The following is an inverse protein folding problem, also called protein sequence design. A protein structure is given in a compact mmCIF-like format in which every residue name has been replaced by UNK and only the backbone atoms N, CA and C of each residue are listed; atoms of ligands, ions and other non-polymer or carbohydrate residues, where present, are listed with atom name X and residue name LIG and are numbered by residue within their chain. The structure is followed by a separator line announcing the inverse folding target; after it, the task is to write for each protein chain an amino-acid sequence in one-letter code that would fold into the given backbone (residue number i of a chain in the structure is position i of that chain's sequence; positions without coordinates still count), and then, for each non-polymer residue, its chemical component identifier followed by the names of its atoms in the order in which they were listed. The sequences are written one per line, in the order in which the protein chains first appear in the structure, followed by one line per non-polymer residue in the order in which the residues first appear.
data_IF_740891660489
#
_entry.id   IF_740891660489
#
_cell.length_a   1.000
_cell.length_b   1.000
_cell.length_c   1.000
_cell.angle_alpha   90.00
_cell.angle_beta   90.00
_cell.angle_gamma   90.00
#
_symmetry.space_group_name_H-M   'P 1'
#
loop_
_entity.id
_entity.type
_entity.pdbx_description
1 polymer ?
#
# COMPACT_ATOMS: atom_id res chain seq x y z
N UNK A 1 11.65 5.59 -29.45
CA UNK A 1 10.93 4.38 -28.63
C UNK A 1 11.01 2.93 -28.63
N UNK A 2 11.53 2.03 -27.68
CA UNK A 2 11.77 0.68 -28.01
C UNK A 2 10.26 0.29 -28.45
N UNK A 3 10.71 -0.85 -29.13
CA UNK A 3 9.24 -1.62 -30.52
C UNK A 3 8.54 -2.24 -29.54
N UNK A 4 8.87 -2.91 -28.51
CA UNK A 4 7.91 -3.59 -27.41
C UNK A 4 7.41 -2.32 -26.46
N UNK A 5 7.56 -1.94 -25.59
CA UNK A 5 6.99 -0.29 -25.44
C UNK A 5 6.11 0.14 -26.09
N UNK A 6 6.31 0.27 -27.47
CA UNK A 6 5.41 0.63 -28.67
C UNK A 6 4.43 -0.01 -28.62
N UNK A 7 4.38 -1.65 -28.55
CA UNK A 7 3.47 -2.62 -28.51
C UNK A 7 2.40 -2.29 -27.59
N UNK A 8 3.00 -2.43 -26.47
CA UNK A 8 2.23 -2.55 -25.06
C UNK A 8 1.32 -0.91 -25.16
N UNK A 9 1.73 0.16 -25.26
CA UNK A 9 0.71 1.13 -25.48
C UNK A 9 -0.26 1.20 -26.49
N UNK A 10 -0.02 0.74 -28.21
CA UNK A 10 -0.86 0.48 -29.00
C UNK A 10 -1.98 -0.55 -28.57
N UNK A 11 -1.70 -1.73 -27.49
CA UNK A 11 -2.76 -2.66 -26.47
C UNK A 11 -3.45 -1.62 -25.75
N UNK A 12 -3.25 -0.91 -25.25
CA UNK A 12 -3.62 -0.22 -24.02
C UNK A 12 -4.75 0.74 -24.65
N UNK A 13 -4.51 1.51 -25.89
CA UNK A 13 -5.42 2.31 -26.90
C UNK A 13 -6.53 1.49 -27.15
N UNK A 14 -5.74 0.21 -27.57
CA UNK A 14 -7.72 -0.89 -28.10
C UNK A 14 -8.00 -0.87 -26.60
N UNK A 15 -7.57 -1.08 -25.57
CA UNK A 15 -7.99 -1.46 -24.16
C UNK A 15 -8.65 -0.42 -23.66
N UNK A 16 -8.68 0.88 -23.83
CA UNK A 16 -9.11 1.94 -23.79
C UNK A 16 -10.38 1.81 -24.38
N UNK A 17 -10.37 2.02 -25.48
CA UNK A 17 -11.68 1.37 -26.36
C UNK A 17 -12.89 0.67 -25.83
N UNK A 18 -11.91 -0.67 -25.36
CA UNK A 18 -13.22 -2.04 -24.23
C UNK A 18 -13.34 -1.70 -23.76
N UNK A 19 -12.87 -0.35 -22.69
CA UNK A 19 -13.16 0.21 -21.22
C UNK A 19 -14.41 1.33 -21.29
N UNK A 20 -14.14 2.12 -22.43
CA UNK A 20 -15.70 3.10 -22.76
C UNK A 20 -16.40 2.50 -23.31
N UNK A 21 -16.62 1.14 -23.71
CA UNK A 21 -17.93 0.47 -23.91
C UNK A 21 -18.26 -0.22 -23.27
N UNK A 22 -17.58 -0.78 -22.40
CA UNK A 22 -18.13 -1.65 -20.95
C UNK A 22 -18.62 -0.58 -19.77
N UNK A 23 -18.58 0.59 -20.19
CA UNK A 23 -18.88 1.45 -19.30
C UNK A 23 -20.01 2.46 -19.90
N UNK A 24 -19.98 2.45 -20.93
CA UNK A 24 -21.29 3.18 -21.74
C UNK A 24 -22.17 2.06 -21.68
N UNK A 25 -22.17 0.79 -21.39
CA UNK A 25 -23.53 -0.76 -21.39
C UNK A 25 -24.22 0.04 -20.45
N UNK A 26 -25.66 0.09 -21.01
CA UNK A 26 -27.07 0.13 -19.95
C UNK A 26 -26.98 -0.55 -18.69
N UNK A 27 -26.16 -2.26 -18.48
CA UNK A 27 -26.02 -2.47 -17.89
C UNK A 27 -24.90 -2.24 -16.58
N UNK A 28 -23.80 -1.15 -17.34
CA UNK A 28 -22.58 -1.19 -16.04
C UNK A 28 -22.56 -0.68 -14.42
N UNK A 29 -24.01 -0.07 -14.36
CA UNK A 29 -24.26 0.17 -13.18
C UNK A 29 -24.88 -0.68 -12.04
N UNK A 30 -25.08 -2.11 -12.36
CA UNK A 30 -25.79 -3.13 -11.98
C UNK A 30 -24.98 -3.64 -10.85
N UNK A 31 -23.86 -3.55 -11.47
CA UNK A 31 -22.44 -3.90 -10.38
C UNK A 31 -21.58 -3.33 -9.94
N UNK A 32 -21.75 -2.01 -8.77
CA UNK A 32 -20.97 -1.29 -8.52
C UNK A 32 -19.51 -1.43 -8.06
N UNK A 33 -19.80 -2.59 -8.06
CA UNK A 33 -17.86 -3.21 -7.11
C UNK A 33 -17.09 -3.33 -8.87
N UNK A 34 -17.78 -4.05 -9.63
CA UNK A 34 -17.06 -3.88 -10.94
C UNK A 34 -17.59 -2.38 -11.73
N UNK A 35 -18.39 -1.78 -11.74
CA UNK A 35 -18.05 -0.56 -12.11
C UNK A 35 -16.70 0.83 -11.24
N UNK A 36 -16.88 0.74 -10.52
CA UNK A 36 -15.55 1.13 -10.02
C UNK A 36 -14.16 0.59 -10.14
N UNK A 37 -14.27 -0.31 -10.57
CA UNK A 37 -12.48 -1.10 -10.92
C UNK A 37 -12.80 -0.89 -12.06
N UNK A 38 -13.65 -0.90 -13.44
CA UNK A 38 -13.50 -0.85 -14.66
C UNK A 38 -13.36 0.91 -14.93
N UNK A 39 -13.99 1.58 -13.92
CA UNK A 39 -13.77 3.29 -13.75
C UNK A 39 -12.35 3.75 -13.37
N UNK A 40 -11.64 2.96 -12.20
CA UNK A 40 -10.09 3.37 -11.97
C UNK A 40 -9.55 2.88 -13.01
N UNK A 41 -8.99 1.86 -13.78
CA UNK A 41 -8.99 1.16 -14.80
C UNK A 41 -9.12 2.22 -16.21
N UNK A 42 -10.50 2.71 -16.14
CA UNK A 42 -10.68 3.60 -16.73
C UNK A 42 -9.69 5.27 -17.32
N UNK A 43 -9.40 5.46 -15.46
CA UNK A 43 -8.95 6.84 -15.47
C UNK A 43 -6.91 6.48 -15.56
N UNK A 44 -6.59 5.27 -15.15
CA UNK A 44 -5.28 5.30 -15.21
C UNK A 44 -5.00 4.80 -16.83
N UNK A 45 -5.68 3.73 -17.61
CA UNK A 45 -5.55 3.60 -19.31
C UNK A 45 -5.20 5.35 -19.87
N UNK A 46 -6.27 5.75 -19.54
CA UNK A 46 -6.25 7.15 -20.30
C UNK A 46 -5.16 8.40 -20.11
N UNK A 47 -4.87 8.29 -19.05
CA UNK A 47 -3.86 9.18 -18.36
C UNK A 47 -2.58 8.51 -19.03
N UNK A 48 -2.15 7.78 -19.81
CA UNK A 48 -1.17 6.94 -20.56
C UNK A 48 -1.33 7.08 -21.74
N UNK A 49 -2.69 6.29 -22.09
CA UNK A 49 -2.59 7.49 -23.56
C UNK A 49 -3.46 8.60 -23.93
N UNK A 50 -3.24 9.21 -23.38
CA UNK A 50 -3.55 10.47 -23.25
C UNK A 50 -1.66 10.98 -23.63
N UNK A 51 -0.70 10.84 -23.06
CA UNK A 51 0.93 10.76 -22.93
C UNK A 51 1.12 10.35 -23.90
N UNK A 52 0.59 9.25 -25.02
CA UNK A 52 1.45 8.22 -26.00
C UNK A 52 0.66 8.93 -27.63
N UNK A 53 -0.80 9.58 -27.22
CA UNK A 53 -0.86 10.52 -28.39
C UNK A 53 -0.06 11.69 -28.41
N UNK A 54 0.07 12.27 -27.35
CA UNK A 54 1.00 13.46 -27.13
C UNK A 54 2.33 12.86 -28.06
N UNK A 55 3.13 11.61 -27.88
CA UNK A 55 4.11 11.42 -28.46
C UNK A 55 3.80 10.99 -29.90
N UNK A 56 2.62 10.57 -30.43
CA UNK A 56 2.29 10.22 -31.78
C UNK A 56 2.71 11.53 -32.44
N UNK A 57 2.06 12.62 -31.64
CA UNK A 57 2.14 13.91 -32.33
C UNK A 57 3.41 14.13 -32.38
N UNK A 58 4.01 14.77 -31.74
CA UNK A 58 5.30 14.74 -31.74
C UNK A 58 6.09 14.23 -32.87
N UNK A 59 6.07 13.48 -32.87
CA UNK A 59 6.44 11.84 -33.89
C UNK A 59 6.54 12.23 -35.26
N UNK A 60 5.32 12.56 -35.57
CA UNK A 60 4.53 13.33 -37.31
C UNK A 60 4.93 14.46 -37.03
N UNK A 61 5.32 15.46 -36.27
CA UNK A 61 5.80 16.92 -36.78
C UNK A 61 7.13 16.83 -37.16
N UNK A 62 7.68 16.00 -36.09
CA UNK A 62 8.83 15.47 -36.80
C UNK A 62 9.18 14.96 -37.91
N UNK A 63 8.51 14.16 -38.23
CA UNK A 63 8.45 13.71 -39.80
C UNK A 63 7.95 14.70 -41.00
N UNK A 64 7.42 15.47 -40.41
CA UNK A 64 6.79 16.97 -41.48
C UNK A 64 8.28 17.34 -41.26
N UNK A 65 8.82 17.62 -40.55
CA UNK A 65 9.82 18.72 -40.09
C UNK A 65 10.82 18.54 -41.04
N UNK A 66 11.03 16.77 -41.64
CA UNK A 66 12.51 15.79 -42.25
C UNK A 66 11.61 16.31 -44.13
N UNK A 67 10.53 16.31 -44.10
CA UNK A 67 10.30 16.59 -45.28
C UNK A 67 10.97 17.66 -45.41
N UNK A 68 10.30 18.96 -45.14
CA UNK A 68 10.64 20.28 -45.28
C UNK A 68 12.05 20.50 -45.27
N UNK A 69 13.31 19.68 -44.71
CA UNK A 69 14.54 19.78 -44.48
C UNK A 69 15.35 19.68 -45.96
N UNK A 70 14.29 18.94 -46.77
CA UNK A 70 14.77 18.85 -48.49
C UNK A 70 14.70 20.35 -49.19
N UNK A 71 14.23 20.88 -48.73
CA UNK A 71 14.03 22.39 -49.58
C UNK A 71 15.09 22.94 -48.92
N UNK A 72 15.89 23.71 -49.61
CA UNK A 72 16.98 24.43 -48.72
C UNK A 72 16.46 25.96 -47.92
N UNK A 73 15.22 26.98 -48.88
CA UNK A 73 15.07 27.73 -48.00
C UNK A 73 14.69 27.29 -46.51
N UNK A 74 14.07 26.52 -46.66
CA UNK A 74 12.88 26.35 -44.95
C UNK A 74 14.24 25.39 -43.83
N UNK A 75 15.58 24.74 -44.72
CA UNK A 75 16.18 23.88 -43.59
C UNK A 75 16.83 24.51 -42.69
N UNK A 76 16.72 25.49 -41.75
CA UNK A 76 17.35 26.12 -40.85
C UNK A 76 16.00 26.05 -40.04
N UNK A 77 15.14 26.46 -39.81
CA UNK A 77 13.51 26.20 -39.30
C UNK A 77 13.10 24.83 -39.06
N UNK A 78 13.49 23.98 -40.44
CA UNK A 78 13.19 22.66 -39.79
C UNK A 78 14.28 21.97 -39.09
N UNK A 79 15.39 21.99 -39.04
CA UNK A 79 16.69 21.55 -38.44
C UNK A 79 15.94 22.04 -36.70
N UNK A 80 15.92 23.42 -36.52
CA UNK A 80 15.56 23.62 -34.89
C UNK A 80 13.98 23.13 -34.33
N UNK A 81 13.22 22.63 -35.34
CA UNK A 81 11.78 22.17 -35.40
C UNK A 81 12.14 20.27 -34.74
N UNK A 82 13.42 20.17 -35.72
CA UNK A 82 13.46 18.49 -35.57
C UNK A 82 14.27 18.52 -34.33
N UNK A 83 15.00 19.69 -33.33
CA UNK A 83 16.01 19.72 -32.34
C UNK A 83 14.93 19.72 -31.39
N UNK A 84 14.17 20.52 -31.35
CA UNK A 84 12.76 20.78 -30.77
C UNK A 84 11.72 19.59 -30.25
N UNK A 85 11.42 18.73 -31.31
CA UNK A 85 10.68 17.61 -31.20
C UNK A 85 11.84 16.32 -30.63
N UNK A 86 12.61 16.32 -31.05
CA UNK A 86 13.85 15.37 -30.19
C UNK A 86 13.81 15.46 -28.94
N UNK A 87 13.91 16.57 -28.28
CA UNK A 87 13.65 17.02 -27.11
C UNK A 87 12.74 16.89 -26.17
N UNK A 88 11.38 17.18 -27.35
CA UNK A 88 9.77 16.43 -26.17
C UNK A 88 9.72 15.33 -26.23
N UNK A 89 10.18 14.34 -27.38
CA UNK A 89 10.19 12.77 -27.46
C UNK A 89 10.72 12.44 -26.38
N UNK A 90 12.17 12.88 -26.00
CA UNK A 90 12.97 12.02 -24.89
C UNK A 90 12.13 12.38 -23.47
N UNK A 91 11.07 13.57 -23.94
CA UNK A 91 11.10 14.05 -22.20
C UNK A 91 9.61 13.11 -22.34
N UNK A 92 8.71 12.77 -22.89
CA UNK A 92 7.44 12.31 -23.63
C UNK A 92 7.46 10.76 -23.32
N UNK A 93 8.77 10.04 -23.50
CA UNK A 93 9.30 8.71 -23.72
C UNK A 93 9.54 8.64 -22.24
N UNK A 94 10.31 9.33 -20.90
CA UNK A 94 10.71 9.16 -19.88
C UNK A 94 9.10 9.03 -19.17
N UNK A 95 8.18 10.31 -19.21
CA UNK A 95 6.92 10.33 -18.72
C UNK A 95 5.90 9.03 -18.93
N UNK A 96 5.91 8.61 -20.43
CA UNK A 96 5.77 7.08 -20.52
C UNK A 96 5.81 6.12 -19.78
N UNK A 97 7.21 5.76 -19.90
CA UNK A 97 7.78 4.97 -19.00
C UNK A 97 7.58 4.89 -17.63
N UNK A 98 7.45 6.35 -17.13
CA UNK A 98 6.90 6.25 -15.58
C UNK A 98 5.23 5.69 -15.66
N UNK A 99 4.56 6.32 -16.37
CA UNK A 99 3.47 6.69 -16.66
C UNK A 99 3.11 4.33 -16.34
N UNK A 100 3.98 3.80 -17.06
CA UNK A 100 3.84 2.58 -17.22
C UNK A 100 3.59 1.53 -16.26
N UNK A 101 4.52 1.98 -15.12
CA UNK A 101 4.77 1.68 -14.04
C UNK A 101 3.97 0.67 -13.19
N UNK A 102 3.50 -0.36 -12.79
CA UNK A 102 2.47 -0.45 -12.12
C UNK A 102 2.10 -0.10 -10.94
N UNK A 103 0.94 0.56 -10.48
CA UNK A 103 0.96 1.07 -9.35
C UNK A 103 0.76 0.27 -7.98
N UNK A 104 1.15 0.40 -6.91
CA UNK A 104 0.58 0.11 -5.80
C UNK A 104 -0.48 -0.10 -5.35
N UNK A 105 -1.65 -0.76 -5.15
CA UNK A 105 -2.84 -1.02 -5.39
C UNK A 105 -3.52 -0.43 -3.86
N UNK A 106 -2.50 0.08 -2.72
CA UNK A 106 -2.20 0.54 -2.01
C UNK A 106 -2.58 1.97 -1.50
N UNK A 107 -1.72 2.85 -2.69
CA UNK A 107 -1.07 3.71 -2.51
C UNK A 107 -2.26 4.72 -2.74
N UNK A 108 -3.51 4.26 -3.09
CA UNK A 108 -5.10 5.38 -2.62
C UNK A 108 -5.37 4.85 -0.99
N UNK A 109 -4.77 4.32 -0.19
CA UNK A 109 -5.39 3.81 0.89
C UNK A 109 -5.13 4.87 1.63
N UNK A 110 -6.03 4.41 3.32
CA UNK A 110 -5.25 5.23 4.13
C UNK A 110 -4.29 4.30 4.92
N UNK A 111 -3.79 4.69 5.79
CA UNK A 111 -2.61 4.03 6.36
C UNK A 111 -2.61 4.11 7.86
N UNK A 112 -2.05 2.81 8.70
CA UNK A 112 -1.62 2.93 10.24
C UNK A 112 0.02 3.04 10.03
N UNK A 113 0.23 4.17 11.07
CA UNK A 113 1.36 4.40 11.41
C UNK A 113 1.34 3.99 12.94
N UNK A 114 2.63 3.21 12.83
CA UNK A 114 3.27 2.35 14.33
C UNK A 114 4.68 2.88 14.63
N UNK A 115 4.97 3.75 15.86
CA UNK A 115 6.01 4.11 16.20
C UNK A 115 6.27 3.34 17.60
N UNK A 116 7.28 2.64 17.61
CA UNK A 116 7.70 1.96 18.71
C UNK A 116 9.29 2.08 19.27
N UNK A 117 9.19 2.87 20.38
CA UNK A 117 10.76 2.54 21.11
C UNK A 117 11.28 1.32 20.89
N UNK A 118 12.67 1.46 20.54
CA UNK A 118 13.50 0.24 20.11
C UNK A 118 14.51 0.39 21.00
N UNK A 119 16.23 -0.27 20.97
CA UNK A 119 17.18 -0.15 21.99
C UNK A 119 17.51 1.39 21.97
N UNK A 120 17.36 1.67 23.40
CA UNK A 120 18.18 2.79 24.07
C UNK A 120 17.18 3.43 25.10
N UNK A 121 16.15 2.71 25.56
CA UNK A 121 15.38 2.61 27.08
C UNK A 121 14.80 4.02 26.98
N UNK A 122 15.02 4.87 27.76
CA UNK A 122 14.01 6.39 27.62
C UNK A 122 14.09 7.12 26.86
N UNK A 123 15.49 7.27 26.04
CA UNK A 123 15.84 8.27 24.98
C UNK A 123 15.34 7.72 23.73
N UNK A 124 14.60 5.85 23.38
CA UNK A 124 14.41 5.73 22.64
C UNK A 124 12.84 6.14 22.66
N UNK A 125 12.27 5.83 23.55
CA UNK A 125 11.21 6.88 23.79
C UNK A 125 10.34 8.22 23.45
N UNK A 126 11.32 9.08 24.11
CA UNK A 126 11.42 10.61 23.87
C UNK A 126 11.44 10.24 22.43
N UNK A 127 12.75 10.08 21.60
CA UNK A 127 12.65 9.61 19.86
C UNK A 127 11.04 9.38 19.60
N UNK A 128 10.75 8.48 19.82
CA UNK A 128 9.55 8.20 19.69
C UNK A 128 8.33 8.69 19.01
N UNK A 129 8.58 9.74 20.33
CA UNK A 129 7.53 11.07 20.67
C UNK A 129 7.77 11.70 19.58
N UNK A 130 9.25 12.38 18.91
CA UNK A 130 9.55 12.99 18.31
C UNK A 130 9.12 13.44 16.70
N UNK A 131 9.41 11.73 16.63
CA UNK A 131 9.42 11.20 15.24
C UNK A 131 7.96 11.11 15.06
N UNK A 132 6.97 10.84 16.13
CA UNK A 132 5.75 10.91 15.57
C UNK A 132 5.08 11.92 15.78
N UNK A 133 5.44 12.93 16.24
CA UNK A 133 5.19 14.60 15.98
C UNK A 133 5.80 15.18 14.83
N UNK A 134 7.04 14.48 14.10
CA UNK A 134 7.54 14.57 12.90
C UNK A 134 6.03 14.09 11.70
N UNK A 135 6.06 13.29 11.77
CA UNK A 135 5.00 12.34 10.98
C UNK A 135 3.63 13.41 11.09
N UNK A 136 3.16 13.63 12.47
CA UNK A 136 1.77 14.32 12.62
C UNK A 136 1.75 15.87 11.95
N UNK A 137 3.18 16.31 12.23
CA UNK A 137 3.03 17.69 11.49
C UNK A 137 3.04 17.58 9.76
N UNK A 138 3.47 16.46 9.15
CA UNK A 138 3.80 16.48 7.83
C UNK A 138 2.24 15.81 7.50
N UNK A 139 1.81 15.30 8.20
CA UNK A 139 0.11 15.11 8.05
C UNK A 139 -0.87 16.72 7.66
N UNK A 140 -0.27 17.06 9.02
CA UNK A 140 -1.17 18.54 9.07
C UNK A 140 -1.08 19.22 7.68
N UNK A 141 0.23 19.41 7.45
CA UNK A 141 0.69 20.24 6.23
C UNK A 141 0.15 19.33 4.70
N UNK A 142 -0.13 18.09 4.62
CA UNK A 142 -0.81 17.64 3.74
C UNK A 142 -2.43 17.64 3.61
N UNK A 143 -2.74 18.25 4.38
CA UNK A 143 -4.49 18.50 4.96
C UNK A 143 -5.36 16.91 5.21
N UNK A 144 -4.03 15.55 5.96
CA UNK A 144 -4.29 14.79 6.46
C UNK A 144 -4.68 14.69 7.29
N UNK A 145 -5.96 13.90 8.02
CA UNK A 145 -6.65 13.63 9.63
C UNK A 145 -5.70 12.57 10.18
N UNK A 146 -5.25 12.64 11.46
CA UNK A 146 -4.27 12.19 12.33
C UNK A 146 -5.04 11.49 13.47
N UNK A 147 -5.47 10.12 13.44
CA UNK A 147 -6.41 9.35 14.72
C UNK A 147 -5.76 8.66 15.66
N UNK A 148 -4.97 8.79 16.82
CA UNK A 148 -4.61 8.07 17.61
C UNK A 148 -5.53 7.05 18.24
N UNK A 149 -4.83 5.47 17.54
CA UNK A 149 -5.95 4.55 18.02
C UNK A 149 -5.04 3.60 19.17
N UNK A 150 -4.12 3.85 19.96
CA UNK A 150 -3.76 3.28 20.62
C UNK A 150 -2.19 4.17 21.17
N UNK A 151 -1.93 4.08 22.20
CA UNK A 151 -0.90 4.86 22.63
C UNK A 151 0.09 4.48 23.85
N UNK A 152 1.12 4.08 24.22
CA UNK A 152 1.59 3.71 25.59
C UNK A 152 2.44 4.56 26.02
N UNK A 153 2.43 5.40 27.13
CA UNK A 153 3.27 6.61 27.29
C UNK A 153 4.63 6.12 28.29
N UNK A 154 5.78 6.44 28.01
CA UNK A 154 6.44 6.36 29.11
C UNK A 154 6.32 7.66 29.97
N UNK A 155 7.12 7.04 31.35
CA UNK A 155 7.16 7.82 32.61
C UNK A 155 7.92 9.09 32.35
N UNK A 156 9.18 9.07 31.32
CA UNK A 156 9.90 10.45 31.49
C UNK A 156 9.03 11.13 29.79
N UNK A 157 8.13 10.68 29.41
CA UNK A 157 7.40 11.70 27.89
C UNK A 157 8.17 10.08 27.42
N UNK A 158 7.22 10.76 25.94
CA UNK A 158 7.47 10.17 25.12
C UNK A 158 6.62 8.52 24.71
N UNK A 159 6.05 8.03 23.73
CA UNK A 159 5.87 6.72 23.87
C UNK A 159 6.42 5.51 23.68
N UNK A 160 6.52 4.79 24.52
CA UNK A 160 6.61 3.18 24.21
C UNK A 160 6.37 2.78 22.77
N UNK A 161 4.85 2.83 22.95
CA UNK A 161 4.42 2.57 21.42
C UNK A 161 3.49 3.54 21.36
N UNK A 162 3.48 4.22 19.73
CA UNK A 162 2.23 4.67 19.50
C UNK A 162 1.68 4.31 18.14
N UNK A 163 0.25 4.12 18.13
CA UNK A 163 -0.70 3.81 16.95
C UNK A 163 -1.43 4.82 16.29
N UNK A 164 -1.40 5.27 15.18
CA UNK A 164 -2.43 5.98 14.67
C UNK A 164 -2.78 6.01 13.13
N UNK A 165 -3.72 6.15 13.02
CA UNK A 165 -4.34 5.77 11.60
C UNK A 165 -4.54 7.57 10.52
N UNK A 166 -3.98 7.52 9.63
CA UNK A 166 -3.92 8.79 8.63
C UNK A 166 -4.84 8.29 8.00
N UNK A 167 -5.79 9.41 7.93
CA UNK A 167 -6.35 9.57 6.47
C UNK A 167 -6.87 10.74 5.50
N UNK A 168 -6.13 10.42 4.37
CA UNK A 168 -5.86 10.99 3.32
C UNK A 168 -5.47 10.42 1.87
N UNK A 169 -5.73 11.57 1.17
CA UNK A 169 -5.53 11.38 -0.50
C UNK A 169 -4.14 11.07 -0.62
N UNK A 170 -3.59 9.47 -0.97
CA UNK A 170 -2.18 9.27 -1.23
C UNK A 170 -1.10 8.92 0.08
N UNK A 171 -1.86 8.85 1.12
CA UNK A 171 -1.59 9.09 2.14
C UNK A 171 0.00 8.06 2.29
N UNK A 172 -0.58 6.51 2.07
CA UNK A 172 -0.02 5.75 1.94
C UNK A 172 0.61 5.73 0.76
N UNK A 173 0.82 6.15 -0.40
CA UNK A 173 1.96 5.94 -1.21
C UNK A 173 3.49 7.21 -0.94
N UNK A 174 2.65 8.20 -0.07
CA UNK A 174 3.82 9.30 0.71
C UNK A 174 4.71 8.50 1.59
N UNK A 175 4.11 7.42 2.55
CA UNK A 175 4.55 7.48 3.55
C UNK A 175 4.99 5.60 3.56
N UNK A 176 4.65 4.61 2.50
CA UNK A 176 5.18 3.66 2.64
C UNK A 176 6.86 3.24 2.40
N UNK A 177 7.92 4.47 2.38
CA UNK A 177 9.02 4.30 2.38
C UNK A 177 9.63 4.61 3.88
N UNK A 178 8.59 4.94 4.79
CA UNK A 178 9.20 5.06 6.09
C UNK A 178 9.18 4.01 6.79
N UNK A 179 8.85 2.64 6.77
CA UNK A 179 8.84 1.98 7.52
C UNK A 179 10.16 1.47 7.52
N UNK A 180 11.34 0.88 8.82
CA UNK A 180 11.98 0.43 9.56
C UNK A 180 12.88 0.85 10.55
N UNK A 181 13.87 1.10 10.81
CA UNK A 181 14.71 1.49 11.80
C UNK A 181 15.20 2.91 11.77
N UNK A 182 15.02 3.95 12.57
CA UNK A 182 15.35 5.28 12.61
C UNK A 182 16.17 5.21 13.91
N UNK A 183 17.51 5.43 13.72
CA UNK A 183 18.36 5.51 14.57
C UNK A 183 18.82 7.04 14.89
N UNK A 184 18.18 7.84 16.16
CA UNK A 184 19.02 8.73 17.09
C UNK A 184 20.46 9.31 17.28
N UNK A 185 21.24 10.09 16.98
CA UNK A 185 22.31 10.66 17.61
C UNK A 185 22.34 12.17 18.54
N UNK A 186 22.05 12.04 20.10
CA UNK A 186 22.10 13.21 20.30
C UNK A 186 22.23 13.39 21.84
N UNK A 187 22.22 14.37 22.50
CA UNK A 187 22.92 14.01 24.43
C UNK A 187 21.55 14.39 24.74
N UNK A 188 20.88 12.77 25.62
CA UNK A 188 19.31 12.85 26.01
C UNK A 188 19.25 13.88 27.00
N UNK A 189 18.13 14.11 27.10
CA UNK A 189 17.50 14.76 28.27
C UNK A 189 17.70 14.15 29.52
N UNK A 190 18.41 12.98 29.71
CA UNK A 190 18.06 12.26 30.68
C UNK A 190 19.55 12.37 30.94
N UNK A 191 20.61 12.66 30.75
CA UNK A 191 22.09 12.46 30.81
C UNK A 191 22.88 13.98 31.13
N UNK A 192 22.98 13.56 32.43
CA UNK A 192 23.72 14.66 33.06
C UNK A 192 25.38 15.08 32.70
N UNK A 193 26.13 14.14 32.24
CA UNK A 193 27.45 14.66 31.59
C UNK A 193 27.61 14.84 29.83
N UNK A 194 26.40 15.05 29.68
CA UNK A 194 26.53 15.91 27.93
C UNK A 194 26.97 14.75 26.88
N UNK A 195 27.08 13.24 27.03
CA UNK A 195 27.54 12.34 26.20
C UNK A 195 26.49 12.24 25.05
N UNK A 196 26.81 11.96 24.27
CA UNK A 196 26.17 11.92 22.91
C UNK A 196 25.97 9.92 23.41
N UNK A 197 24.44 9.81 22.99
CA UNK A 197 23.91 8.47 22.90
C UNK A 197 23.16 8.28 21.63
N UNK A 198 23.27 7.09 21.39
CA UNK A 198 22.59 6.32 19.96
C UNK A 198 21.34 5.83 20.43
N UNK A 199 20.49 5.80 20.09
CA UNK A 199 18.94 4.84 20.12
C UNK A 199 18.27 4.66 18.78
N UNK A 200 17.64 3.70 18.96
CA UNK A 200 16.64 3.82 17.88
C UNK A 200 15.08 3.80 18.41
N UNK A 201 14.51 3.85 17.09
CA UNK A 201 13.34 3.39 17.16
C UNK A 201 12.52 2.76 15.86
N UNK A 202 11.44 1.82 16.04
CA UNK A 202 11.09 1.36 15.24
C UNK A 202 9.63 2.11 14.13
N UNK A 203 9.49 2.32 12.91
CA UNK A 203 8.23 2.69 12.35
C UNK A 203 7.90 1.77 11.53
N UNK A 204 6.23 1.67 11.74
CA UNK A 204 6.05 0.60 10.42
C UNK A 204 4.23 1.20 9.98
N UNK A 205 4.64 1.48 8.62
CA UNK A 205 3.45 1.57 7.85
C UNK A 205 2.54 0.77 7.04
N UNK A 206 1.49 0.64 7.15
CA UNK A 206 1.16 -0.80 6.81
C UNK A 206 -0.79 0.07 6.46
N UNK A 207 -0.74 -0.24 4.86
CA UNK A 207 -1.69 0.03 4.02
C UNK A 207 -3.19 -0.25 5.72
N UNK A 208 -4.48 0.31 5.22
CA UNK A 208 -5.53 0.40 5.69
C UNK A 208 -6.12 -0.94 5.03
N UNK A 209 -6.59 -2.24 5.94
CA UNK A 209 -7.33 -3.31 5.14
C UNK A 209 -8.56 -3.41 4.82
N UNK A 210 -8.75 -3.86 4.08
CA UNK A 210 -10.48 -3.77 3.76
C UNK A 210 -11.22 -4.38 4.92
N UNK A 211 -12.40 -3.97 5.72
CA UNK A 211 -13.43 -4.49 6.29
C UNK A 211 -13.98 -5.70 5.79
N UNK A 212 -13.20 -6.91 7.04
CA UNK A 212 -14.00 -8.37 6.21
C UNK A 212 -15.39 -8.07 6.74
N UNK A 213 -16.07 -8.40 5.07
CA UNK A 213 -17.81 -8.25 5.16
C UNK A 213 -18.15 -9.41 5.59
N UNK A 214 -19.64 -9.52 6.14
CA UNK A 214 -19.73 -10.44 6.89
C UNK A 214 -20.19 -11.71 5.85
N UNK A 215 -19.54 -12.83 6.79
CA UNK A 215 -19.11 -13.81 5.70
C UNK A 215 -20.79 -14.63 5.27
N UNK A 216 -21.15 -14.56 4.18
CA UNK A 216 -22.06 -15.03 3.29
C UNK A 216 -21.74 -16.15 2.86
N UNK A 217 -22.66 -17.71 3.56
CA UNK A 217 -22.60 -19.00 3.38
C UNK A 217 -23.32 -19.08 2.69
N UNK A 218 -22.68 -19.46 0.87
CA UNK A 218 -23.41 -19.82 -0.14
C UNK A 218 -23.90 -21.65 0.09
N UNK A 219 -24.90 -21.91 -0.07
CA UNK A 219 -25.27 -23.19 -0.09
C UNK A 219 -24.65 -24.32 -0.82
N UNK A 220 -24.40 -23.99 -2.39
CA UNK A 220 -23.41 -24.89 -2.90
C UNK A 220 -22.30 -24.83 -2.48
N UNK A 221 -21.46 -24.69 -1.24
CA UNK A 221 -20.86 -24.97 -0.93
C UNK A 221 -20.55 -25.61 0.71
N UNK A 222 -21.82 -25.51 0.73
CA UNK A 222 -21.97 -26.32 2.02
C UNK A 222 -23.04 -28.27 1.98
N UNK A 223 -22.32 -29.04 2.47
CA UNK A 223 -22.34 -30.22 3.11
C UNK A 223 -23.09 -30.37 4.28
N UNK A 224 -24.53 -30.64 4.19
CA UNK A 224 -25.54 -30.92 5.11
C UNK A 224 -25.98 -32.15 5.22
N UNK A 225 -25.22 -32.91 6.62
CA UNK A 225 -25.35 -34.64 6.95
C UNK A 225 -26.27 -34.40 8.13
N UNK A 226 -27.39 -35.29 8.29
CA UNK A 226 -27.90 -35.54 9.46
C UNK A 226 -27.61 -36.58 10.05
N UNK A 227 -28.06 -36.91 11.38
CA UNK A 227 -27.44 -37.97 11.86
C UNK A 227 -28.36 -38.02 13.46
N UNK A 228 -28.02 -39.17 14.12
CA UNK A 228 -28.47 -39.48 15.16
C UNK A 228 -27.78 -39.21 16.10
N UNK A 229 -28.41 -38.13 17.34
CA UNK A 229 -28.26 -37.29 18.42
C UNK A 229 -27.52 -38.80 19.42
N UNK A 230 -26.30 -38.20 19.94
CA UNK A 230 -25.72 -39.08 20.97
C UNK A 230 -25.71 -38.61 22.44
N UNK A 231 -26.11 -38.85 23.23
CA UNK A 231 -25.91 -38.76 24.50
C UNK A 231 -27.47 -39.41 25.75
N UNK A 232 -27.16 -38.77 27.05
CA UNK A 232 -28.45 -38.69 27.94
C UNK A 232 -29.86 -38.47 27.58
N UNK A 233 -30.79 -39.28 26.93
CA UNK A 233 -31.91 -38.98 26.66
C UNK A 233 -32.94 -40.31 25.91
N UNK A 234 -34.49 -39.63 26.27
CA UNK A 234 -35.44 -40.55 26.09
C UNK A 234 -35.43 -41.15 24.49
N UNK A 235 -36.53 -42.00 24.45
CA UNK A 235 -36.79 -42.86 22.93
C UNK A 235 -36.98 -41.90 21.84
N UNK A 236 -36.83 -40.32 21.89
CA UNK A 236 -36.61 -39.55 20.81
C UNK A 236 -35.38 -39.02 20.11
N UNK A 237 -34.41 -39.08 21.31
CA UNK A 237 -33.02 -38.73 20.65
C UNK A 237 -32.37 -40.00 19.68
N UNK A 238 -33.00 -41.58 20.63
CA UNK A 238 -32.07 -42.34 19.66
C UNK A 238 -33.15 -42.74 18.88
N UNK A 239 -33.89 -42.40 18.09
CA UNK A 239 -35.01 -42.79 16.83
C UNK A 239 -34.82 -41.46 15.84
N UNK A 240 -35.15 -40.22 16.28
CA UNK A 240 -34.87 -39.51 15.18
C UNK A 240 -33.18 -38.44 14.76
N UNK A 241 -33.55 -38.72 13.70
CA UNK A 241 -31.80 -38.00 13.14
C UNK A 241 -31.98 -36.47 13.12
N UNK A 242 -31.65 -35.56 14.53
CA UNK A 242 -32.15 -34.73 14.75
C UNK A 242 -30.64 -33.92 14.98
N UNK A 243 -29.83 -34.45 14.81
CA UNK A 243 -28.12 -33.73 15.25
C UNK A 243 -27.87 -33.52 13.80
N UNK A 244 -27.27 -32.50 13.43
CA UNK A 244 -26.75 -32.00 12.14
C UNK A 244 -25.40 -31.58 12.09
N UNK A 245 -24.86 -32.04 10.88
CA UNK A 245 -23.02 -31.80 10.98
C UNK A 245 -23.24 -31.16 9.30
N UNK A 246 -22.33 -29.92 9.60
CA UNK A 246 -22.65 -28.98 8.35
C UNK A 246 -20.73 -28.35 8.34
N UNK A 247 -20.56 -29.22 6.65
CA UNK A 247 -19.28 -29.11 6.21
C UNK A 247 -18.98 -27.53 5.46
N UNK A 248 -18.06 -27.05 5.35
CA UNK A 248 -17.60 -26.14 4.44
C UNK A 248 -16.44 -26.32 3.76
N UNK A 249 -17.45 -26.67 2.23
CA UNK A 249 -15.95 -27.72 1.14
C UNK A 249 -15.50 -26.77 0.95
N UNK A 250 -15.05 -25.44 0.87
CA UNK A 250 -13.75 -24.71 0.43
C UNK A 250 -12.36 -24.63 1.80
N UNK A 251 -13.40 -24.37 2.95
CA UNK A 251 -12.36 -24.40 4.36
C UNK A 251 -12.15 -25.61 4.74
N UNK A 252 -12.73 -26.96 4.61
CA UNK A 252 -12.87 -28.12 5.34
C UNK A 252 -13.09 -27.63 6.93
N UNK A 253 -14.10 -26.95 6.90
CA UNK A 253 -13.96 -26.62 9.09
C UNK A 253 -15.82 -27.46 8.79
N UNK A 254 -15.92 -27.97 9.77
CA UNK A 254 -17.17 -28.93 9.71
C UNK A 254 -17.97 -28.34 11.42
N UNK A 255 -18.67 -28.19 11.42
CA UNK A 255 -19.93 -28.01 12.80
C UNK A 255 -21.10 -29.25 12.81
N UNK A 256 -20.87 -29.94 14.39
CA UNK A 256 -21.82 -30.81 14.41
C UNK A 256 -22.61 -29.85 15.57
N UNK A 257 -23.83 -30.06 15.18
CA UNK A 257 -25.53 -29.39 16.58
C UNK A 257 -26.08 -30.24 16.41
N UNK A 258 -26.60 -31.05 18.17
CA UNK A 258 -27.49 -31.82 18.56
C UNK A 258 -28.51 -31.39 20.01
N UNK A 259 -27.87 -30.12 20.04
CA UNK A 259 -28.35 -29.41 21.15
C UNK A 259 -29.71 -29.24 21.29
N UNK A 260 -30.57 -29.50 20.30
CA UNK A 260 -32.27 -29.44 20.20
C UNK A 260 -32.49 -30.51 19.64
N UNK A 261 -33.67 -30.77 19.93
CA UNK A 261 -34.60 -31.73 19.76
C UNK A 261 -35.24 -31.38 18.31
N UNK A 262 -35.24 -30.23 17.93
CA UNK A 262 -35.65 -29.80 16.73
C UNK A 262 -34.37 -29.79 15.44
N UNK A 263 -34.58 -30.37 14.23
CA UNK A 263 -33.40 -30.36 13.14
C UNK A 263 -32.91 -28.85 12.63
N UNK A 264 -34.24 -28.26 12.26
CA UNK A 264 -34.57 -27.30 12.15
C UNK A 264 -33.85 -25.79 12.70
N UNK A 265 -33.76 -26.09 14.53
CA UNK A 265 -33.15 -25.37 15.44
C UNK A 265 -31.49 -25.46 15.35
N UNK A 266 -31.07 -26.95 14.93
CA UNK A 266 -29.85 -27.53 15.18
C UNK A 266 -28.96 -26.91 13.89
N UNK A 267 -29.59 -27.03 13.12
CA UNK A 267 -29.25 -26.51 11.46
C UNK A 267 -29.31 -25.08 11.42
N UNK A 268 -29.73 -24.07 11.81
CA UNK A 268 -29.58 -22.26 12.19
C UNK A 268 -28.70 -22.35 12.92
N UNK A 269 -28.56 -22.73 13.76
CA UNK A 269 -27.45 -22.65 14.95
C UNK A 269 -25.83 -23.02 14.52
N UNK A 270 -25.80 -24.70 13.38
CA UNK A 270 -24.40 -25.21 13.27
C UNK A 270 -24.12 -24.05 12.16
N UNK A 271 -24.84 -23.23 11.09
CA UNK A 271 -24.77 -22.79 10.06
C UNK A 271 -24.09 -21.06 11.16
N UNK A 272 -24.72 -20.41 11.49
CA UNK A 272 -24.27 -19.63 13.02
C UNK A 272 -22.72 -20.09 13.44
N UNK A 273 -22.86 -21.18 13.70
CA UNK A 273 -21.65 -21.66 14.45
C UNK A 273 -20.42 -20.92 13.00
N UNK A 274 -20.52 -21.84 12.12
CA UNK A 274 -19.86 -22.37 10.96
C UNK A 274 -19.40 -20.71 10.65
N UNK A 275 -20.34 -19.84 10.37
CA UNK A 275 -20.14 -18.48 10.09
C UNK A 275 -19.23 -17.63 10.58
N UNK A 276 -19.12 -18.29 12.29
CA UNK A 276 -18.49 -17.12 13.34
C UNK A 276 -17.30 -17.97 13.13
N UNK A 277 -16.77 -19.16 12.88
CA UNK A 277 -15.44 -20.08 12.80
C UNK A 277 -15.14 -19.75 11.57
N UNK A 278 -15.53 -19.83 10.41
CA UNK A 278 -14.86 -18.89 9.16
C UNK A 278 -14.57 -17.86 9.09
N UNK A 279 -15.21 -17.25 9.76
CA UNK A 279 -14.69 -15.46 9.89
C UNK A 279 -13.55 -15.20 10.93
N UNK A 280 -13.27 -16.16 12.27
CA UNK A 280 -12.25 -16.55 13.00
C UNK A 280 -11.13 -16.55 12.43
N UNK A 281 -11.28 -17.63 11.68
CA UNK A 281 -10.37 -18.58 10.41
C UNK A 281 -9.60 -16.78 9.16
N UNK A 282 -10.58 -16.70 9.11
CA UNK A 282 -10.03 -14.95 8.05
C UNK A 282 -9.51 -13.52 8.69
N UNK A 283 -10.15 -13.62 9.81
CA UNK A 283 -9.43 -12.38 10.59
C UNK A 283 -8.14 -13.16 11.29
N UNK A 284 -7.76 -14.16 11.77
CA UNK A 284 -6.14 -14.91 11.81
C UNK A 284 -5.44 -15.11 10.69
N UNK A 285 -5.78 -15.51 9.47
CA UNK A 285 -5.12 -15.54 8.34
C UNK A 285 -4.59 -14.15 8.24
N UNK A 286 -5.91 -12.64 8.05
CA UNK A 286 -5.25 -11.61 8.03
C UNK A 286 -4.45 -11.03 9.15
N UNK A 287 -4.30 -11.37 10.04
CA UNK A 287 -3.31 -10.83 11.05
C UNK A 287 -2.33 -11.52 10.71
N UNK A 288 -2.00 -12.42 10.41
CA UNK A 288 -0.69 -13.17 10.47
C UNK A 288 -0.09 -12.86 9.67
N UNK A 289 -0.79 -12.52 7.79
CA UNK A 289 -0.14 -11.94 7.05
C UNK A 289 0.27 -10.39 8.03
N UNK A 290 -0.40 -9.52 8.23
CA UNK A 290 -0.32 -8.27 8.42
C UNK A 290 0.74 -7.93 9.73
N UNK A 291 1.02 -9.11 10.62
CA UNK A 291 2.11 -9.67 11.58
C UNK A 291 3.53 -9.79 10.70
N UNK A 292 3.79 -10.86 9.70
CA UNK A 292 4.53 -11.07 8.62
C UNK A 292 4.59 -10.13 7.94
N UNK A 293 4.32 -9.12 7.67
CA UNK A 293 4.33 -8.04 6.82
C UNK A 293 5.14 -6.78 7.67
N UNK A 294 4.49 -6.41 8.79
CA UNK A 294 5.14 -5.82 10.06
C UNK A 294 6.62 -6.25 10.26
N UNK A 295 6.77 -7.49 10.42
CA UNK A 295 8.30 -8.27 11.01
C UNK A 295 9.51 -8.17 10.09
N UNK A 296 9.37 -8.44 8.96
CA UNK A 296 9.65 -8.02 7.20
C UNK A 296 10.14 -6.07 6.72
N UNK A 297 9.23 -5.98 7.63
CA UNK A 297 9.37 -4.06 7.23
C UNK A 297 10.46 -3.23 8.39
N UNK A 298 10.41 -3.37 9.73
CA UNK A 298 10.81 -3.31 10.75
C UNK A 298 12.13 -3.84 10.78
N UNK A 299 12.59 -4.94 10.55
CA UNK A 299 13.96 -6.00 10.76
C UNK A 299 13.98 -6.57 12.36
N UNK A 300 14.83 -6.62 12.73
CA UNK A 300 15.21 -6.79 14.17
C UNK A 300 15.11 -5.72 14.86
N UNK A 301 15.08 -4.30 14.76
CA UNK A 301 14.77 -2.90 16.23
C UNK A 301 16.07 -2.77 15.93
N UNK A 302 17.21 -3.95 15.68
CA UNK A 302 18.72 -3.19 16.01
C UNK A 302 18.73 -1.66 15.62
N UNK A 303 19.42 -1.09 16.20
CA UNK A 303 20.08 0.11 15.88
C UNK A 303 21.58 0.19 14.52
N UNK A 304 21.42 -1.50 14.03
CA UNK A 304 22.49 -1.67 12.90
C UNK A 304 21.64 -1.75 11.74
N UNK A 305 20.19 -2.04 11.80
CA UNK A 305 19.48 -2.01 11.15
C UNK A 305 18.71 -0.61 10.71
N UNK A 306 19.50 0.40 10.24
CA UNK A 306 19.05 1.18 9.93
C UNK A 306 18.21 1.65 8.54
N UNK A 307 17.65 2.99 8.45
CA UNK A 307 17.16 2.89 7.59
C UNK A 307 17.23 4.66 7.41
N UNK A 308 17.36 5.37 7.85
CA UNK A 308 17.63 6.63 8.62
C UNK A 308 18.32 6.88 10.10
N UNK A 309 19.04 7.99 10.21
CA UNK A 309 20.29 8.41 11.20
C UNK A 309 19.97 10.07 11.27
N UNK A 310 19.38 10.52 12.38
CA UNK A 310 19.08 11.73 12.54
C UNK A 310 20.24 12.37 13.71
N UNK A 311 21.14 13.10 13.45
CA UNK A 311 21.88 13.44 14.02
C UNK A 311 22.36 15.29 14.26
N UNK A 312 21.74 15.03 15.64
CA UNK A 312 21.58 16.33 16.04
C UNK A 312 22.37 17.41 16.16
N UNK A 313 23.64 16.89 16.89
CA UNK A 313 24.81 17.40 17.02
C UNK A 313 25.79 18.42 15.52
N UNK A 314 25.41 18.11 14.47
CA UNK A 314 25.79 17.76 13.20
C UNK A 314 24.56 18.79 12.05
N UNK A 315 23.19 18.77 12.90
CA UNK A 315 22.34 19.30 12.27
C UNK A 315 22.01 18.52 11.14
N UNK A 316 22.10 17.37 10.78
CA UNK A 316 21.78 16.48 9.95
C UNK A 316 21.54 15.13 9.97
N UNK A 317 20.72 14.68 8.81
CA UNK A 317 19.84 13.25 8.51
C UNK A 317 20.02 12.80 7.44
N UNK A 318 20.35 11.17 7.66
CA UNK A 318 21.45 10.87 6.52
C UNK A 318 20.16 9.51 6.05
N UNK A 319 19.91 9.14 5.05
CA UNK A 319 18.89 8.32 4.92
C UNK A 319 20.06 7.12 3.76
N UNK A 320 20.34 6.02 4.68
CA UNK A 320 21.55 5.28 4.37
C UNK A 320 20.83 4.03 2.96
N UNK A 321 19.76 4.24 2.46
CA UNK A 321 18.91 3.43 1.61
C UNK A 321 19.58 3.63 0.18
N UNK A 322 19.62 5.40 -0.43
CA UNK A 322 19.80 6.52 -1.34
C UNK A 322 21.10 7.28 -0.28
N UNK A 323 21.73 7.11 0.29
CA UNK A 323 22.88 7.76 0.72
C UNK A 323 22.75 9.39 0.71
N UNK A 324 21.37 9.65 0.81
CA UNK A 324 21.49 11.05 0.75
C UNK A 324 21.27 11.75 1.84
N UNK A 325 22.06 12.88 2.36
CA UNK A 325 22.14 13.52 3.68
C UNK A 325 21.97 15.32 3.36
N UNK A 326 20.44 15.38 4.30
CA UNK A 326 20.48 16.79 4.25
C UNK A 326 20.88 17.64 5.77
N UNK A 327 20.76 18.68 5.68
CA UNK A 327 21.67 19.35 7.20
C UNK A 327 20.58 20.43 7.29
N UNK A 328 19.23 19.91 7.74
CA UNK A 328 18.20 20.57 8.16
C UNK A 328 17.11 20.16 9.30
N UNK A 329 17.90 19.30 9.87
CA UNK A 329 17.07 18.58 10.85
C UNK A 329 15.74 19.03 11.70
N UNK A 330 16.02 20.24 12.09
CA UNK A 330 15.04 21.35 12.65
C UNK A 330 13.67 21.16 11.76
N UNK A 331 14.00 21.26 10.30
CA UNK A 331 12.86 21.26 9.59
C UNK A 331 12.43 20.08 9.43
N UNK A 332 12.83 19.13 9.30
CA UNK A 332 12.69 17.59 8.83
C UNK A 332 11.50 17.14 10.24
N UNK A 333 12.25 17.80 11.47
CA UNK A 333 11.42 17.24 12.47
C UNK A 333 10.49 17.46 13.01
N UNK A 334 9.85 19.33 12.50
CA UNK A 334 8.43 19.97 11.89
C UNK A 334 8.18 19.62 10.51
N UNK A 335 8.38 18.39 10.04
CA UNK A 335 7.23 17.79 9.39
C UNK A 335 8.16 18.40 7.50
N UNK A 336 8.88 18.82 7.60
CA UNK A 336 9.57 18.98 5.80
C UNK A 336 10.09 17.77 5.78
N UNK A 337 9.43 17.07 5.49
CA UNK A 337 9.79 15.14 4.67
C UNK A 337 10.36 15.28 3.27
N UNK A 338 9.46 15.82 2.49
CA UNK A 338 8.87 15.97 1.21
C UNK A 338 10.16 15.60 0.39
N UNK A 339 11.49 16.59 0.60
CA UNK A 339 12.81 16.32 -0.53
C UNK A 339 12.91 15.13 0.01
N UNK A 340 13.25 13.97 0.98
CA UNK A 340 13.20 12.57 1.23
C UNK A 340 12.03 11.27 0.68
N UNK A 341 11.07 11.50 1.05
CA UNK A 341 9.81 10.65 0.52
C UNK A 341 9.92 11.00 -0.74
N UNK A 342 10.45 12.46 -1.55
CA UNK A 342 10.22 12.25 -3.28
C UNK A 342 11.69 12.16 -3.76
N UNK A 343 12.79 12.06 -3.21
CA UNK A 343 13.74 10.82 -3.66
C UNK A 343 13.81 9.55 -3.64
N UNK A 344 13.20 9.19 -2.47
CA UNK A 344 13.17 7.59 -2.48
C UNK A 344 11.82 6.89 -3.13
N UNK A 345 10.71 7.82 -3.53
CA UNK A 345 10.13 7.59 -4.77
C UNK A 345 10.67 7.52 -6.01
N UNK A 346 11.46 8.53 -6.43
CA UNK A 346 12.67 8.49 -7.87
C UNK A 346 13.28 7.26 -7.84
N UNK A 347 14.04 7.01 -6.79
CA UNK A 347 15.18 5.68 -6.57
C UNK A 347 14.27 4.45 -6.83
N UNK A 348 12.68 4.11 -6.26
CA UNK A 348 11.57 3.52 -5.93
C UNK A 348 11.41 2.88 -7.61
N UNK A 349 11.38 3.95 -8.34
CA UNK A 349 10.68 4.13 -9.81
C UNK A 349 11.30 3.83 -10.68
N UNK A 350 13.07 4.21 -10.36
CA UNK A 350 14.20 3.69 -10.97
C UNK A 350 14.78 2.66 -11.30
N UNK A 351 14.77 1.84 -10.00
CA UNK A 351 14.39 0.37 -9.50
C UNK A 351 13.27 -0.63 -10.35
N UNK A 352 12.05 -0.47 -10.60
CA UNK A 352 10.84 -0.67 -10.78
C UNK A 352 11.34 -0.79 -12.82
N UNK A 353 11.93 0.68 -12.97
CA UNK A 353 11.94 0.70 -14.68
C UNK A 353 13.15 -0.61 -14.98
N UNK A 354 14.44 -0.50 -13.92
CA UNK A 354 15.49 -1.22 -14.42
C UNK A 354 14.99 -2.40 -14.68
N UNK A 355 13.67 -3.56 -13.52
CA UNK A 355 13.39 -4.56 -13.74
C UNK A 355 12.74 -4.75 -14.63
N UNK A 356 12.08 -3.64 -15.07
CA UNK A 356 10.87 -3.97 -16.02
C UNK A 356 11.88 -4.63 -17.61
N UNK A 357 13.14 -3.46 -17.44
CA UNK A 357 13.91 -3.66 -18.99
C UNK A 357 14.93 -4.91 -18.71
N UNK A 358 15.00 -5.58 -18.12
CA UNK A 358 15.66 -6.62 -17.47
C UNK A 358 14.67 -8.02 -18.09
N UNK A 359 13.32 -8.01 -17.78
CA UNK A 359 12.31 -8.92 -18.01
C UNK A 359 11.81 -8.76 -19.32
N UNK A 360 12.49 -7.66 -20.20
CA UNK A 360 12.00 -7.41 -21.30
C UNK A 360 13.31 -7.56 -22.23
N UNK A 361 14.21 -8.14 -22.06
CA UNK A 361 15.83 -8.46 -22.56
C UNK A 361 15.61 -9.57 -22.63
#
# INVERSE_FOLDING_TARGET
MNPRLRTKLDSLVGRLGDLNHLLAAENATKDMEQFKRLSREHAEVSDVVSLFQEYLQVERDAAEARDMAGDASMKAYADEELKKARASMEQLEGRLQKALLPRDPNDDRNLFLEVRAGTGGDESALFAGDLFRMYTRYAERKGWQVEIISESNSELGGYKEVIARLVGQGAFSRLKFESGGHRVQRVPKTEAQGRIHTSACTVAVLPEADAINEVVLNPAELRVDTFRASGAGGQHVNKTDSAIRVTHLPTGIVVECQDSRSQHKNREKALSVLAARIRDKQLSEQQAKTASTRKSLIGSGDRSERIRTYNFPQGRVTDHRINLTLYKIDRIMDGEIDEIVDALAAEYQEEQLASLTEEAA
#
